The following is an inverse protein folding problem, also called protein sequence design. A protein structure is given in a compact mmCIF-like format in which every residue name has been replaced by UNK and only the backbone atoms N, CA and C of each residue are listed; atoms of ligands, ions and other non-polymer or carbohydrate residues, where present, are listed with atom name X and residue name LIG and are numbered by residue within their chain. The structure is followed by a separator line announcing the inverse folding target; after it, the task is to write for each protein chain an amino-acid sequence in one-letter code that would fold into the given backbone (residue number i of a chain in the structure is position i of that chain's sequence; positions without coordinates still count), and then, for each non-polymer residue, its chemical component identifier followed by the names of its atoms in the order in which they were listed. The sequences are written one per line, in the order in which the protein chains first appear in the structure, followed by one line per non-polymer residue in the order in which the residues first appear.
data_IF_616105234486
#
_entry.id   IF_616105234486
#
_cell.length_a   1.000
_cell.length_b   1.000
_cell.length_c   1.000
_cell.angle_alpha   90.00
_cell.angle_beta   90.00
_cell.angle_gamma   90.00
#
_symmetry.space_group_name_H-M   'P 1'
#
loop_
_entity.id
_entity.type
_entity.pdbx_description
1 polymer ?
#
# COMPACT_ATOMS: atom_id res chain seq x y z
N UNK A 1 44.72 -13.63 28.36
CA UNK A 1 43.26 -13.67 28.85
C UNK A 1 42.31 -12.48 28.02
N UNK A 2 41.49 -12.86 27.22
CA UNK A 2 40.51 -12.38 26.41
C UNK A 2 39.01 -12.72 27.42
N UNK A 3 38.15 -11.57 27.79
CA UNK A 3 37.45 -11.89 28.15
C UNK A 3 35.87 -11.97 27.55
N UNK A 4 35.55 -13.16 27.40
CA UNK A 4 33.86 -13.63 26.62
C UNK A 4 33.04 -12.80 27.44
N UNK A 5 32.89 -11.79 26.69
CA UNK A 5 31.38 -11.17 28.16
C UNK A 5 30.30 -12.35 26.92
N UNK A 6 29.43 -12.81 28.07
CA UNK A 6 28.52 -13.55 27.88
C UNK A 6 27.28 -13.16 27.68
N UNK A 7 26.88 -13.51 26.28
CA UNK A 7 25.56 -12.51 25.83
C UNK A 7 24.47 -13.76 26.06
N UNK A 8 24.00 -13.20 27.23
CA UNK A 8 22.92 -13.90 27.95
C UNK A 8 21.47 -12.91 27.82
N UNK A 9 20.97 -12.45 26.69
CA UNK A 9 19.40 -11.90 26.41
C UNK A 9 19.10 -13.50 26.40
N UNK A 10 18.56 -14.38 27.38
CA UNK A 10 17.43 -14.99 27.24
C UNK A 10 16.42 -14.32 27.31
N UNK A 11 15.69 -13.97 26.36
CA UNK A 11 14.45 -13.32 25.36
C UNK A 11 13.56 -14.32 26.55
N UNK A 12 12.46 -13.97 27.38
CA UNK A 12 11.40 -13.84 27.41
C UNK A 12 10.35 -14.07 26.18
N UNK A 13 9.97 -15.25 25.67
CA UNK A 13 9.53 -15.20 24.32
C UNK A 13 8.50 -14.70 24.43
N UNK A 14 8.19 -13.10 24.64
CA UNK A 14 6.83 -12.56 24.45
C UNK A 14 6.66 -13.71 23.16
N UNK A 15 5.31 -13.55 22.81
CA UNK A 15 4.78 -13.97 22.15
C UNK A 15 4.15 -12.77 20.83
N UNK A 16 4.73 -12.02 20.71
CA UNK A 16 5.05 -11.12 20.00
C UNK A 16 4.25 -11.04 18.81
N UNK A 17 3.72 -10.61 18.15
CA UNK A 17 2.70 -11.03 17.30
C UNK A 17 3.44 -10.91 15.76
N UNK A 18 3.76 -12.13 15.34
CA UNK A 18 4.98 -11.82 14.17
C UNK A 18 3.42 -11.47 13.05
N UNK A 19 3.80 -10.90 12.51
CA UNK A 19 3.11 -9.86 11.47
C UNK A 19 3.69 -10.71 10.04
N UNK A 20 2.69 -12.09 9.27
CA UNK A 20 3.24 -11.94 8.09
C UNK A 20 3.15 -10.59 6.69
N UNK A 21 3.90 -11.38 5.68
CA UNK A 21 3.57 -10.57 4.81
C UNK A 21 1.96 -9.86 3.90
N UNK A 22 1.50 -11.25 4.26
CA UNK A 22 0.22 -11.10 3.65
C UNK A 22 -0.79 -11.11 4.28
N UNK A 23 -2.38 -10.21 4.46
CA UNK A 23 -3.40 -10.44 4.94
C UNK A 23 -4.50 -10.93 4.18
N UNK A 24 -5.33 -11.14 4.61
CA UNK A 24 -6.41 -11.70 4.00
C UNK A 24 -7.50 -10.14 3.04
N UNK A 25 -7.20 -9.96 1.42
CA UNK A 25 -7.69 -9.15 0.87
C UNK A 25 -9.01 -8.02 0.88
N UNK A 26 -10.02 -9.34 1.75
CA UNK A 26 -11.66 -8.84 1.59
C UNK A 26 -11.24 -8.94 2.93
N UNK A 27 -11.02 -8.99 4.26
CA UNK A 27 -11.32 -9.03 5.73
C UNK A 27 -10.41 -8.01 6.36
N UNK A 28 -9.08 -8.27 5.93
CA UNK A 28 -7.58 -7.29 6.13
C UNK A 28 -7.11 -8.17 7.53
N UNK A 29 -7.71 -9.22 7.84
CA UNK A 29 -7.56 -10.07 9.17
C UNK A 29 -5.81 -10.46 8.60
N UNK A 30 -5.07 -11.09 9.11
CA UNK A 30 -3.66 -11.71 9.74
C UNK A 30 -4.12 -13.69 9.52
N UNK A 31 -3.35 -14.08 9.18
CA UNK A 31 -3.62 -15.51 9.02
C UNK A 31 -3.41 -16.06 10.80
N UNK A 32 -4.53 -16.91 11.17
CA UNK A 32 -4.42 -17.41 12.20
C UNK A 32 -2.92 -18.46 12.52
N UNK A 33 -2.21 -18.60 13.68
CA UNK A 33 -0.88 -19.34 13.67
C UNK A 33 -1.11 -20.84 13.16
N UNK A 34 -0.46 -20.99 11.72
CA UNK A 34 -0.21 -21.84 11.54
C UNK A 34 -1.30 -22.00 10.00
N UNK A 35 -2.18 -21.23 10.37
CA UNK A 35 -3.22 -20.78 8.93
C UNK A 35 -2.17 -20.36 7.57
N UNK A 36 -2.39 -21.22 6.29
CA UNK A 36 -2.40 -20.60 5.20
C UNK A 36 -3.63 -19.83 4.80
N UNK A 37 -2.94 -18.67 4.01
CA UNK A 37 -4.12 -17.70 2.92
C UNK A 37 -4.45 -19.09 1.99
N UNK A 38 -5.61 -18.98 1.49
CA UNK A 38 -5.60 -19.27 0.17
C UNK A 38 -5.35 -18.36 -1.15
N UNK A 39 -4.76 -18.64 -2.32
CA UNK A 39 -3.86 -17.37 -2.88
C UNK A 39 -5.65 -17.57 -4.02
N UNK A 40 -5.49 -16.81 -4.94
CA UNK A 40 -6.29 -16.76 -5.69
C UNK A 40 -5.51 -17.62 -7.66
N UNK A 41 -5.82 -18.48 -7.77
CA UNK A 41 -5.19 -19.38 -8.68
C UNK A 41 -5.63 -19.00 -10.25
N UNK A 42 -6.57 -18.09 -10.06
CA UNK A 42 -6.44 -17.00 -11.81
C UNK A 42 -5.55 -16.54 -12.04
N UNK A 43 -5.16 -14.93 -10.79
CA UNK A 43 -4.39 -14.14 -10.61
C UNK A 43 -3.01 -14.06 -11.08
N UNK A 44 -2.76 -13.09 -11.88
CA UNK A 44 -0.71 -13.11 -11.45
C UNK A 44 -0.17 -12.31 -10.68
N UNK A 45 -1.40 -11.96 -9.86
CA UNK A 45 -0.97 -10.89 -8.63
C UNK A 45 -1.34 -11.96 -7.45
N UNK A 46 -2.33 -12.90 -7.47
CA UNK A 46 -2.33 -14.24 -6.63
C UNK A 46 -3.13 -13.27 -5.13
N UNK A 47 -3.88 -12.58 -4.84
CA UNK A 47 -4.71 -12.14 -3.79
C UNK A 47 -4.97 -13.03 -2.91
N UNK A 48 -4.66 -13.46 -1.53
CA UNK A 48 -4.68 -13.83 -0.22
C UNK A 48 -6.38 -13.88 0.51
N UNK A 49 -6.59 -14.97 0.60
CA UNK A 49 -7.89 -14.92 1.47
C UNK A 49 -7.97 -16.19 2.84
N UNK A 50 -9.01 -15.73 3.59
CA UNK A 50 -8.71 -16.54 5.12
C UNK A 50 -9.45 -17.93 4.71
N UNK A 51 -10.10 -18.00 3.47
CA UNK A 51 -11.30 -19.05 3.09
C UNK A 51 -11.47 -18.20 1.88
N UNK A 52 -12.80 -19.29 1.17
CA UNK A 52 -13.44 -19.73 0.03
C UNK A 52 -14.76 -18.14 -0.35
N UNK A 53 -15.17 -18.12 1.05
CA UNK A 53 -16.48 -17.13 1.55
C UNK A 53 -15.70 -15.91 1.42
N UNK A 54 -14.57 -15.06 2.13
CA UNK A 54 -13.77 -14.20 1.71
C UNK A 54 -13.35 -13.68 0.12
N UNK A 55 -13.01 -14.61 -0.59
CA UNK A 55 -12.87 -14.79 -1.96
C UNK A 55 -13.99 -14.32 -2.98
N UNK A 56 -14.78 -15.33 -2.69
CA UNK A 56 -16.50 -14.91 -3.11
C UNK A 56 -16.84 -13.02 -2.92
N UNK A 57 -16.55 -12.76 -1.76
CA UNK A 57 -17.32 -11.71 -1.25
C UNK A 57 -16.35 -10.62 -1.93
N UNK A 58 -15.19 -10.88 -2.17
CA UNK A 58 -13.98 -9.96 -2.95
C UNK A 58 -14.26 -10.02 -4.51
N UNK A 59 -14.38 -11.03 -5.32
CA UNK A 59 -14.87 -11.78 -6.15
C UNK A 59 -14.98 -10.10 -7.19
N UNK A 60 -16.26 -9.53 -6.91
CA UNK A 60 -16.80 -8.74 -7.69
C UNK A 60 -15.85 -7.33 -8.00
N UNK A 61 -14.77 -7.31 -7.48
CA UNK A 61 -14.13 -5.83 -7.01
C UNK A 61 -12.87 -6.62 -7.95
N UNK A 62 -12.29 -8.11 -7.40
CA UNK A 62 -11.30 -8.17 -7.69
C UNK A 62 -11.01 -9.01 -8.88
N UNK A 63 -12.18 -9.97 -9.51
CA UNK A 63 -12.07 -9.94 -11.07
C UNK A 63 -11.61 -8.78 -12.04
N UNK A 64 -12.29 -7.97 -11.55
CA UNK A 64 -12.65 -6.10 -12.82
C UNK A 64 -10.91 -6.10 -13.15
N UNK A 65 -10.55 -6.11 -11.22
CA UNK A 65 -8.94 -5.67 -11.25
C UNK A 65 -7.62 -6.29 -12.18
N UNK A 66 -8.18 -7.70 -11.50
CA UNK A 66 -7.06 -8.99 -11.94
C UNK A 66 -7.31 -9.89 -13.37
N UNK A 67 -8.32 -9.80 -13.87
CA UNK A 67 -8.89 -10.73 -15.15
C UNK A 67 -9.27 -9.82 -15.80
N UNK A 68 -9.90 -9.20 -16.20
CA UNK A 68 -10.71 -8.41 -17.22
C UNK A 68 -10.14 -8.05 -18.04
N UNK A 69 -9.38 -6.74 -17.55
CA UNK A 69 -7.83 -6.01 -18.58
C UNK A 69 -7.33 -7.16 -18.94
N UNK A 70 -6.22 -7.69 -18.32
CA UNK A 70 -4.93 -8.21 -18.30
C UNK A 70 -4.96 -8.86 -19.23
N UNK A 71 -5.94 -10.55 -19.43
CA UNK A 71 -5.82 -11.35 -19.77
C UNK A 71 -6.52 -11.77 -21.29
N UNK A 72 -7.48 -10.93 -21.57
CA UNK A 72 -8.27 -11.02 -22.85
C UNK A 72 -8.09 -10.00 -23.89
N UNK A 73 -7.31 -8.62 -23.37
CA UNK A 73 -6.76 -7.42 -24.04
C UNK A 73 -5.50 -7.03 -24.51
N UNK A 74 -4.80 -7.91 -23.72
CA UNK A 74 -3.36 -7.46 -23.98
C UNK A 74 -2.96 -6.69 -23.55
N UNK A 75 -3.36 -6.25 -22.34
CA UNK A 75 -2.66 -5.13 -21.16
C UNK A 75 -1.21 -5.15 -20.74
N UNK A 76 -1.04 -6.56 -21.24
CA UNK A 76 0.30 -6.93 -21.13
C UNK A 76 1.29 -6.49 -23.03
N UNK A 77 1.72 -4.93 -22.94
CA UNK A 77 2.79 -5.01 -24.07
C UNK A 77 3.33 -5.76 -24.34
N UNK A 78 3.09 -6.43 -25.66
CA UNK A 78 4.20 -7.43 -26.34
C UNK A 78 4.85 -8.48 -25.59
N UNK A 79 3.85 -8.70 -24.71
CA UNK A 79 4.77 -9.88 -23.36
C UNK A 79 4.44 -11.38 -24.26
N UNK A 80 4.85 -12.14 -24.30
CA UNK A 80 4.76 -13.49 -24.45
C UNK A 80 3.48 -14.19 -23.65
N UNK A 81 3.09 -15.34 -24.28
CA UNK A 81 1.71 -15.43 -23.97
C UNK A 81 1.23 -15.64 -22.56
N UNK A 82 0.29 -15.98 -21.83
CA UNK A 82 0.13 -15.93 -20.31
C UNK A 82 0.46 -17.16 -19.66
N UNK A 83 1.27 -18.15 -20.28
CA UNK A 83 1.86 -19.45 -19.68
C UNK A 83 3.42 -18.79 -19.14
N UNK A 84 3.69 -18.30 -19.69
CA UNK A 84 5.03 -17.43 -19.41
C UNK A 84 5.18 -17.84 -17.88
N UNK A 85 6.46 -18.50 -17.19
CA UNK A 85 6.25 -18.47 -15.78
C UNK A 85 7.33 -17.86 -15.62
N UNK A 86 8.18 -16.50 -16.02
CA UNK A 86 8.89 -15.60 -15.71
C UNK A 86 7.66 -14.23 -15.49
N UNK A 87 7.14 -14.24 -16.57
CA UNK A 87 5.82 -13.10 -16.00
C UNK A 87 4.98 -13.27 -14.95
N UNK A 88 4.62 -14.76 -14.78
CA UNK A 88 4.39 -14.93 -13.05
C UNK A 88 4.96 -14.63 -11.85
N UNK A 89 6.16 -14.79 -11.98
CA UNK A 89 7.42 -14.75 -10.86
C UNK A 89 7.50 -13.00 -10.51
N UNK A 90 7.63 -12.21 -11.86
CA UNK A 90 7.46 -10.81 -12.07
C UNK A 90 6.10 -10.36 -11.45
N UNK A 91 4.98 -10.69 -11.72
CA UNK A 91 3.77 -10.19 -11.50
C UNK A 91 4.06 -10.31 -9.70
N UNK A 92 3.99 -11.99 -9.42
CA UNK A 92 3.82 -12.23 -7.79
C UNK A 92 4.60 -11.11 -7.32
N UNK A 93 5.99 -11.38 -7.48
CA UNK A 93 7.07 -10.24 -6.98
C UNK A 93 6.59 -8.75 -6.89
N UNK A 94 5.91 -7.97 -7.56
CA UNK A 94 5.30 -6.74 -7.58
C UNK A 94 3.93 -7.04 -6.85
N UNK A 95 3.08 -7.79 -6.56
CA UNK A 95 2.33 -7.83 -5.61
C UNK A 95 2.55 -7.74 -4.45
N UNK A 96 3.52 -8.64 -4.09
CA UNK A 96 4.57 -8.74 -3.06
C UNK A 96 4.90 -7.94 -2.53
N UNK A 97 5.57 -6.82 -2.80
CA UNK A 97 6.40 -5.64 -2.96
C UNK A 97 5.49 -4.64 -2.49
N UNK A 98 3.95 -4.13 -3.37
CA UNK A 98 3.11 -3.39 -2.95
C UNK A 98 1.92 -4.10 -1.77
N UNK A 99 2.06 -5.07 -1.28
CA UNK A 99 1.21 -5.84 -0.36
C UNK A 99 2.13 -5.27 1.33
N UNK A 100 3.89 -5.79 0.95
CA UNK A 100 4.82 -5.05 1.55
C UNK A 100 4.34 -3.76 2.43
N UNK A 101 4.35 -2.70 1.12
CA UNK A 101 4.34 -1.46 1.69
C UNK A 101 3.13 -0.81 1.32
N UNK A 102 1.99 -1.72 1.81
CA UNK A 102 0.36 -1.17 1.29
C UNK A 102 0.17 -0.21 2.46
N UNK A 103 0.98 -0.33 3.70
CA UNK A 103 0.46 0.91 4.41
C UNK A 103 0.93 2.44 3.83
N UNK A 104 2.32 2.35 4.05
CA UNK A 104 2.94 3.61 3.29
C UNK A 104 1.96 3.53 1.80
N UNK A 105 1.54 3.20 1.07
CA UNK A 105 1.21 3.56 -0.19
C UNK A 105 -0.10 3.66 -0.23
N UNK A 106 -1.06 3.32 0.62
CA UNK A 106 -2.03 3.32 1.29
C UNK A 106 -2.33 5.28 1.80
N UNK A 107 -1.22 5.28 2.88
CA UNK A 107 -1.48 6.68 3.54
C UNK A 107 -0.90 7.70 2.88
N UNK A 108 -0.02 7.24 1.90
CA UNK A 108 0.10 8.37 0.77
C UNK A 108 -0.99 8.71 0.17
N UNK A 109 -1.41 7.42 -0.92
CA UNK A 109 -3.23 8.11 -1.43
C UNK A 109 -3.66 8.86 -0.64
N UNK A 110 -3.72 8.27 0.45
CA UNK A 110 -4.94 9.42 1.42
C UNK A 110 -4.26 10.84 1.81
N UNK A 111 -3.34 11.29 1.96
CA UNK A 111 -2.58 12.61 2.16
C UNK A 111 -2.93 12.97 0.43
N UNK A 112 -2.73 12.71 -0.32
CA UNK A 112 -3.19 13.22 -1.80
C UNK A 112 -3.91 13.72 -1.85
N UNK A 113 -4.60 12.74 -1.38
CA UNK A 113 -6.58 12.62 -2.13
C UNK A 113 -6.92 14.24 -0.63
N UNK A 114 -6.36 13.91 0.41
CA UNK A 114 -7.05 15.62 1.35
C UNK A 114 -6.11 16.69 0.76
N UNK A 115 -5.11 16.97 0.40
CA UNK A 115 -4.33 17.67 -0.76
C UNK A 115 -4.95 18.15 -1.54
N UNK A 116 -5.98 17.38 -2.25
CA UNK A 116 -6.40 18.01 -3.81
C UNK A 116 -7.91 18.02 -3.70
N UNK A 117 -8.96 17.30 -2.64
CA UNK A 117 -10.02 17.30 -2.53
C UNK A 117 -10.35 17.50 -1.55
N UNK A 118 -9.71 17.53 0.10
CA UNK A 118 -10.12 17.41 1.80
C UNK A 118 -10.74 16.36 1.89
N UNK A 119 -11.69 16.68 3.04
CA UNK A 119 -11.64 15.29 3.46
C UNK A 119 -12.61 14.63 3.56
N UNK A 120 -14.25 15.29 3.09
CA UNK A 120 -15.49 15.04 2.36
C UNK A 120 -14.96 14.28 0.89
N UNK A 121 -14.44 14.40 0.67
CA UNK A 121 -14.30 13.74 -1.00
C UNK A 121 -15.31 14.67 -2.03
N UNK A 122 -16.08 15.72 -1.47
CA UNK A 122 -16.96 16.56 -2.39
C UNK A 122 -15.92 16.95 -3.30
N UNK A 123 -16.65 17.23 -4.62
CA UNK A 123 -15.53 17.64 -6.04
C UNK A 123 -14.67 16.77 -6.15
N UNK A 124 -14.20 15.94 -5.72
CA UNK A 124 -13.27 14.33 -6.08
C UNK A 124 -13.52 13.98 -7.89
N UNK A 125 -13.58 14.60 -8.48
CA UNK A 125 -14.03 13.60 -9.62
C UNK A 125 -13.90 12.19 -10.01
N UNK A 126 -14.86 11.54 -10.58
CA UNK A 126 -15.26 10.11 -10.77
C UNK A 126 -14.45 9.96 -11.92
N UNK A 127 -13.63 10.51 -12.97
CA UNK A 127 -12.90 9.64 -13.69
C UNK A 127 -11.46 10.76 -13.53
N UNK A 128 -11.13 10.32 -12.64
CA UNK A 128 -10.01 10.28 -11.62
C UNK A 128 -9.34 9.19 -11.37
N UNK A 129 -7.73 8.58 -11.58
CA UNK A 129 -7.03 7.31 -10.45
C UNK A 129 -5.67 8.13 -10.21
N UNK A 130 -5.49 7.74 -9.23
CA UNK A 130 -4.05 8.07 -8.73
C UNK A 130 -2.81 7.34 -9.08
N UNK A 131 -2.48 7.73 -9.46
CA UNK A 131 -1.42 7.13 -10.47
C UNK A 131 -0.01 7.37 -9.79
N UNK A 132 0.60 6.01 -9.32
CA UNK A 132 1.83 5.84 -8.53
C UNK A 132 3.11 4.97 -9.61
N UNK A 133 3.91 5.81 -10.05
CA UNK A 133 5.10 5.17 -10.71
C UNK A 133 5.95 4.80 -10.08
N UNK A 134 6.42 3.33 -10.61
CA UNK A 134 7.93 2.91 -9.71
C UNK A 134 8.78 2.22 -10.94
N UNK A 135 9.76 2.36 -10.55
CA UNK A 135 11.21 2.01 -11.49
C UNK A 135 11.62 0.88 -10.95
N UNK A 136 12.43 -0.16 -11.53
CA UNK A 136 12.69 -1.50 -10.85
C UNK A 136 14.40 -1.01 -10.92
N UNK A 137 14.75 -2.03 -9.35
CA UNK A 137 16.17 -1.73 -9.37
C UNK A 137 16.50 -3.16 -9.24
N UNK A 138 16.32 -4.07 -10.32
CA UNK A 138 17.16 -5.29 -10.48
C UNK A 138 18.76 -4.86 -10.33
N UNK A 139 19.48 -6.17 -9.28
CA UNK A 139 19.20 -7.23 -8.35
C UNK A 139 18.64 -6.56 -7.05
N UNK A 140 17.87 -6.35 -6.29
CA UNK A 140 17.81 -5.98 -4.54
C UNK A 140 16.63 -6.95 -4.21
N UNK A 141 16.73 -6.89 -2.91
CA UNK A 141 15.41 -7.71 -2.03
C UNK A 141 14.29 -7.21 -2.21
N UNK A 142 13.29 -7.55 -2.05
CA UNK A 142 12.22 -7.54 -2.20
C UNK A 142 11.37 -6.52 -1.87
N UNK A 143 11.74 -5.80 -0.75
CA UNK A 143 11.24 -4.33 -0.14
C UNK A 143 12.02 -3.43 -1.26
N UNK A 144 12.86 -3.84 -0.98
CA UNK A 144 13.66 -2.39 -2.15
C UNK A 144 13.44 -2.47 -3.31
N UNK A 145 12.76 -3.15 -4.13
CA UNK A 145 12.96 -3.37 -5.59
C UNK A 145 12.64 -2.72 -6.48
N UNK A 146 11.42 -1.84 -6.12
CA UNK A 146 10.90 -0.51 -7.01
C UNK A 146 11.35 0.23 -6.41
N UNK A 147 11.80 1.81 -6.54
CA UNK A 147 11.74 3.09 -6.48
C UNK A 147 10.43 3.77 -6.82
N UNK A 148 9.48 4.02 -5.69
CA UNK A 148 8.67 5.29 -5.74
C UNK A 148 9.31 6.52 -6.14
N UNK A 149 9.20 6.97 -7.69
CA UNK A 149 9.26 8.18 -8.12
C UNK A 149 8.39 9.38 -7.70
N UNK A 150 6.96 9.12 -8.02
CA UNK A 150 5.86 9.70 -7.92
C UNK A 150 4.64 9.38 -8.14
N UNK A 151 3.68 10.21 -7.53
CA UNK A 151 2.28 9.66 -7.14
C UNK A 151 1.76 11.09 -7.67
N UNK A 152 0.69 11.29 -8.34
CA UNK A 152 -0.06 11.92 -8.81
C UNK A 152 -1.77 11.61 -8.92
N UNK A 153 -2.71 12.57 -9.11
CA UNK A 153 -3.74 12.48 -9.15
C UNK A 153 -3.73 13.05 -10.94
N UNK A 154 -4.23 12.39 -11.46
CA UNK A 154 -4.64 12.49 -13.04
C UNK A 154 -6.01 11.61 -13.69
N UNK A 155 -6.37 12.18 -15.16
CA UNK A 155 -7.52 11.87 -15.28
C UNK A 155 -7.39 10.36 -15.88
N UNK A 156 -8.49 9.74 -16.06
CA UNK A 156 -8.16 8.24 -16.33
C UNK A 156 -8.06 8.25 -18.17
N UNK A 157 -8.29 9.48 -18.67
CA UNK A 157 -8.15 9.15 -20.37
C UNK A 157 -6.50 10.05 -20.48
N UNK A 158 -6.06 10.58 -19.54
CA UNK A 158 -4.63 10.75 -19.55
C UNK A 158 -3.89 9.48 -19.60
N UNK A 159 -4.26 8.81 -18.33
CA UNK A 159 -3.56 7.71 -17.81
C UNK A 159 -3.12 6.32 -19.01
N UNK A 160 -4.85 6.48 -19.47
CA UNK A 160 -5.07 5.26 -20.34
C UNK A 160 -4.06 5.71 -21.90
N UNK A 161 -3.87 7.38 -22.03
CA UNK A 161 -3.16 7.62 -23.08
C UNK A 161 -1.55 7.29 -23.19
N UNK A 162 -1.08 7.02 -21.83
CA UNK A 162 0.20 6.62 -21.60
C UNK A 162 0.36 5.08 -21.98
N UNK A 163 -0.53 4.64 -21.42
CA UNK A 163 -0.43 3.33 -21.07
C UNK A 163 -1.01 2.27 -22.43
N UNK A 164 -1.88 3.43 -23.13
CA UNK A 164 -2.30 2.73 -24.93
C UNK A 164 -1.88 3.78 -25.68
N UNK A 165 -0.74 2.76 -25.96
CA UNK A 165 -0.53 3.38 -27.98
C UNK A 165 -1.54 2.16 -28.57
N UNK A 166 -2.48 1.83 -28.08
CA UNK A 166 -3.53 0.99 -28.08
C UNK A 166 -4.72 1.68 -28.38
N UNK A 167 -5.65 1.34 -29.91
CA UNK A 167 -6.77 2.47 -29.97
C UNK A 167 -7.73 2.55 -29.54
N UNK A 168 -8.40 3.17 -29.88
CA UNK A 168 -9.72 3.86 -29.00
C UNK A 168 -10.74 2.57 -28.60
N UNK A 169 -11.00 1.65 -29.35
CA UNK A 169 -11.28 0.31 -28.71
C UNK A 169 -11.17 -0.07 -27.53
N UNK A 170 -10.21 -0.08 -27.10
CA UNK A 170 -9.30 -1.01 -26.00
C UNK A 170 -9.98 0.19 -24.96
N UNK A 171 -9.26 1.51 -25.00
CA UNK A 171 -9.24 2.45 -23.97
C UNK A 171 -11.00 2.85 -23.92
N UNK A 172 -11.62 2.53 -23.85
CA UNK A 172 -13.34 2.25 -23.96
C UNK A 172 -13.64 1.44 -23.25
N UNK A 173 -13.22 -0.10 -23.16
CA UNK A 173 -13.23 -0.81 -22.62
C UNK A 173 -12.81 -0.94 -21.29
N UNK A 174 -11.16 -0.47 -20.74
CA UNK A 174 -10.61 -0.37 -19.43
C UNK A 174 -11.32 0.45 -18.79
N UNK A 175 -12.04 2.18 -19.80
CA UNK A 175 -12.83 2.98 -18.86
C UNK A 175 -13.61 2.15 -18.37
N UNK A 176 -14.59 1.21 -19.14
CA UNK A 176 -15.66 0.93 -18.35
C UNK A 176 -15.68 -0.45 -17.45
N UNK A 177 -14.66 -1.15 -17.88
CA UNK A 177 -13.85 -2.00 -16.32
C UNK A 177 -13.39 -0.95 -15.30
N UNK A 178 -13.40 -0.11 -15.19
CA UNK A 178 -12.69 0.98 -14.11
C UNK A 178 -14.20 1.24 -13.23
N UNK A 179 -14.56 1.86 -14.19
CA UNK A 179 -16.44 2.33 -13.99
C UNK A 179 -17.41 1.32 -13.15
N UNK A 180 -17.00 0.32 -14.01
CA UNK A 180 -18.08 -0.98 -13.23
C UNK A 180 -17.45 -1.42 -11.80
N UNK A 181 -16.25 -1.73 -11.51
CA UNK A 181 -14.95 -2.20 -10.32
C UNK A 181 -15.67 -0.54 -9.31
N UNK A 182 -15.59 0.29 -9.84
CA UNK A 182 -16.20 1.52 -8.88
C UNK A 182 -17.45 1.35 -8.16
N UNK A 183 -18.29 1.40 -9.17
CA UNK A 183 -19.68 0.85 -8.72
C UNK A 183 -19.46 0.01 -7.81
N UNK A 184 -19.27 -1.37 -7.89
CA UNK A 184 -19.23 -2.60 -7.43
C UNK A 184 -18.82 -2.27 -5.80
N UNK A 185 -17.31 -1.69 -5.52
CA UNK A 185 -16.95 -1.36 -4.85
C UNK A 185 -17.73 -0.46 -3.85
N UNK A 186 -18.35 0.79 -4.16
CA UNK A 186 -19.28 1.52 -4.00
C UNK A 186 -20.60 0.71 -3.35
N UNK A 187 -20.98 -0.40 -3.63
CA UNK A 187 -22.10 -1.39 -3.45
C UNK A 187 -21.52 -1.84 -2.36
N UNK A 188 -20.26 -2.57 -1.86
CA UNK A 188 -20.23 -2.72 -1.37
C UNK A 188 -19.61 -2.28 0.14
N UNK A 189 -18.64 -1.39 0.29
CA UNK A 189 -18.53 -0.56 0.95
C UNK A 189 -19.43 0.54 1.71
N UNK A 190 -20.56 0.61 0.22
CA UNK A 190 -21.61 2.34 1.16
C UNK A 190 -22.19 2.02 2.19
N UNK A 191 -22.26 0.47 2.69
CA UNK A 191 -23.27 0.18 3.96
C UNK A 191 -22.30 0.31 5.24
N UNK A 192 -20.83 0.83 5.09
CA UNK A 192 -20.24 0.76 6.16
C UNK A 192 -19.92 2.17 6.73
N UNK A 193 -20.35 2.27 8.03
CA UNK A 193 -20.32 3.64 8.87
C UNK A 193 -19.30 4.53 8.27
N UNK A 194 -19.30 5.69 7.53
CA UNK A 194 -18.27 6.82 7.53
C UNK A 194 -17.87 6.61 5.94
N UNK A 195 -18.06 6.00 5.82
CA UNK A 195 -18.15 5.56 3.95
C UNK A 195 -18.23 6.95 3.19
N UNK A 196 -17.04 7.07 2.10
CA UNK A 196 -17.23 8.35 1.41
C UNK A 196 -16.90 8.29 -0.06
N UNK A 197 -16.15 7.05 -0.38
CA UNK A 197 -16.74 6.37 -1.78
C UNK A 197 -15.11 5.62 -2.02
N UNK A 198 -14.70 5.55 -3.56
CA UNK A 198 -13.66 4.75 -3.70
C UNK A 198 -12.73 5.69 -4.39
N UNK A 199 -11.32 5.24 -4.22
CA UNK A 199 -10.38 5.83 -5.04
C UNK A 199 -9.36 4.72 -5.52
N UNK A 200 -9.35 4.92 -7.12
CA UNK A 200 -8.66 4.07 -7.71
C UNK A 200 -7.23 4.23 -7.37
N UNK A 201 -6.25 3.27 -7.34
CA UNK A 201 -4.54 3.63 -7.48
C UNK A 201 -4.31 2.80 -8.87
N UNK A 202 -3.69 3.49 -9.15
CA UNK A 202 -2.58 2.34 -10.63
C UNK A 202 -1.58 2.69 -10.29
N UNK A 203 -0.54 1.67 -10.16
CA UNK A 203 0.68 1.17 -10.15
C UNK A 203 1.29 0.61 -11.16
N UNK A 204 2.00 2.13 -11.77
CA UNK A 204 2.96 1.46 -13.04
C UNK A 204 4.45 1.38 -12.76
N UNK A 205 4.61 0.14 -12.96
CA UNK A 205 5.87 -0.77 -12.54
C UNK A 205 6.77 -0.42 -13.96
N UNK A 206 7.83 -0.21 -14.12
CA UNK A 206 8.45 0.39 -15.65
C UNK A 206 8.60 -1.38 -16.47
N UNK A 207 8.03 -2.23 -15.82
CA UNK A 207 8.89 -3.73 -16.18
C UNK A 207 7.29 -3.92 -17.19
N UNK A 208 6.34 -3.11 -17.64
CA UNK A 208 5.32 -3.72 -18.40
C UNK A 208 4.11 -4.42 -17.25
N UNK A 209 4.46 -4.13 -16.33
CA UNK A 209 3.33 -4.39 -15.25
C UNK A 209 2.18 -3.53 -14.69
N UNK A 210 1.11 -3.45 -14.85
CA UNK A 210 0.13 -2.00 -14.50
C UNK A 210 -0.52 -2.99 -13.34
N UNK A 211 -0.98 -2.54 -12.60
CA UNK A 211 -1.98 -3.01 -11.20
C UNK A 211 -2.58 -2.04 -11.21
N UNK A 212 -4.04 -2.39 -10.47
CA UNK A 212 -4.68 -1.37 -10.03
C UNK A 212 -5.47 -1.79 -8.59
N UNK A 213 -5.48 -1.41 -7.81
CA UNK A 213 -6.29 -1.19 -6.32
C UNK A 213 -7.81 -0.32 -6.11
N UNK A 214 -8.69 -0.84 -5.92
CA UNK A 214 -9.63 -0.09 -5.51
C UNK A 214 -9.46 0.21 -4.04
N UNK A 215 -9.32 1.45 -3.67
CA UNK A 215 -8.85 1.81 -2.00
C UNK A 215 -10.16 2.49 -1.53
N UNK A 216 -11.24 2.12 -0.94
CA UNK A 216 -12.14 2.71 -0.14
C UNK A 216 -11.91 3.81 0.47
N UNK A 217 -12.45 4.56 0.96
CA UNK A 217 -12.38 5.97 1.48
C UNK A 217 -13.23 6.12 2.77
N UNK A 218 -13.03 6.64 3.83
CA UNK A 218 -13.74 6.52 5.09
C UNK A 218 -13.81 8.30 5.43
N UNK A 219 -14.47 8.66 6.20
CA UNK A 219 -14.58 9.84 7.03
C UNK A 219 -13.73 9.85 8.65
N UNK A 220 -12.83 10.52 8.61
CA UNK A 220 -11.76 10.11 10.21
C UNK A 220 -12.65 9.82 11.12
N UNK A 221 -12.20 8.27 11.91
CA UNK A 221 -12.85 8.11 12.96
C UNK A 221 -12.24 9.05 14.33
N UNK A 222 -11.14 9.98 13.98
CA UNK A 222 -11.49 10.36 15.04
C UNK A 222 -11.93 11.28 15.66
N UNK A 223 -12.19 11.60 17.44
CA UNK A 223 -13.20 11.86 17.82
C UNK A 223 -13.06 13.28 17.69
N UNK A 224 -12.09 14.04 17.63
CA UNK A 224 -12.50 15.61 16.91
C UNK A 224 -11.49 15.84 15.86
N UNK A 225 -12.07 15.88 14.86
CA UNK A 225 -11.46 15.82 13.26
C UNK A 225 -11.34 17.41 13.24
N UNK A 226 -9.83 17.53 12.64
CA UNK A 226 -9.45 18.85 12.55
C UNK A 226 -10.36 19.68 11.65
N UNK A 227 -10.82 21.09 11.93
CA UNK A 227 -11.95 21.85 11.32
C UNK A 227 -11.56 21.88 9.76
N UNK A 228 -12.12 22.18 8.95
CA UNK A 228 -11.60 22.67 7.22
C UNK A 228 -10.77 23.21 7.15
N UNK A 229 -10.78 24.30 7.97
CA UNK A 229 -9.84 25.52 8.20
C UNK A 229 -8.49 24.84 8.66
N UNK A 230 -7.98 24.08 9.38
CA UNK A 230 -6.85 23.55 10.02
C UNK A 230 -6.63 22.68 9.05
N UNK A 231 -7.22 22.10 8.45
CA UNK A 231 -6.85 21.16 7.24
C UNK A 231 -5.54 21.99 6.51
N UNK A 232 -5.93 23.42 5.76
CA UNK A 232 -4.89 23.98 4.82
C UNK A 232 -3.86 24.26 5.59
N UNK A 233 -4.28 24.38 7.16
CA UNK A 233 -2.82 24.36 8.20
C UNK A 233 -1.90 23.26 7.75
N UNK A 234 -2.50 22.35 7.87
CA UNK A 234 -2.07 21.05 7.61
C UNK A 234 -1.25 20.22 6.14
N UNK A 235 -1.65 21.19 5.45
CA UNK A 235 -1.00 20.98 3.91
C UNK A 235 0.66 20.64 4.12
N UNK A 236 1.36 21.26 4.79
CA UNK A 236 2.97 21.16 4.58
C UNK A 236 2.89 19.95 4.95
N UNK A 237 2.47 19.78 6.52
CA UNK A 237 2.23 18.09 7.29
C UNK A 237 1.84 17.11 6.39
N UNK A 238 0.65 16.86 5.26
CA UNK A 238 0.45 16.30 4.43
C UNK A 238 1.35 16.14 3.01
N UNK A 239 2.09 16.96 2.38
CA UNK A 239 2.90 16.92 1.71
C UNK A 239 4.45 16.29 2.21
N UNK A 240 4.56 16.15 3.92
CA UNK A 240 5.93 15.25 4.38
C UNK A 240 4.98 14.18 4.75
N UNK A 241 4.30 13.48 4.90
CA UNK A 241 3.31 12.68 4.69
C UNK A 241 4.12 11.70 3.61
N UNK A 242 3.44 12.60 2.76
CA UNK A 242 3.57 11.65 1.50
C UNK A 242 4.94 11.81 0.91
N UNK A 243 5.37 12.68 1.36
CA UNK A 243 7.10 12.46 0.96
C UNK A 243 8.09 11.32 1.93
N UNK A 244 7.83 11.38 3.47
CA UNK A 244 7.81 10.47 4.01
C UNK A 244 7.49 8.49 3.74
N UNK A 245 6.63 8.58 3.24
CA UNK A 245 6.33 7.32 3.00
C UNK A 245 6.90 6.90 1.78
N UNK A 246 6.87 8.02 0.58
CA UNK A 246 7.80 7.43 -0.68
C UNK A 246 9.32 7.24 -0.21
N UNK A 247 9.57 7.90 0.87
CA UNK A 247 11.32 7.47 1.05
C UNK A 247 10.87 6.91 2.04
N UNK A 248 10.43 5.68 2.79
CA UNK A 248 10.26 4.66 3.28
C UNK A 248 10.33 3.75 2.52
N UNK A 249 9.45 3.47 1.52
CA UNK A 249 9.54 2.25 0.11
C UNK A 249 10.87 2.75 -0.52
N UNK A 250 11.23 4.23 -1.06
CA UNK A 250 12.64 3.99 -1.63
C UNK A 250 13.84 3.22 -0.80
N UNK A 251 13.63 3.45 0.38
CA UNK A 251 14.57 2.88 1.59
C UNK A 251 14.84 1.20 1.59
N UNK A 252 13.10 0.59 1.31
CA UNK A 252 13.16 -0.49 1.73
C UNK A 252 12.42 -0.76 3.31
N UNK A 253 11.90 0.24 4.17
CA UNK A 253 11.70 0.45 5.57
C UNK A 253 9.89 0.40 5.84
N UNK A 254 9.84 -0.58 5.82
CA UNK A 254 8.76 -0.90 5.81
C UNK A 254 7.89 -0.78 7.07
N UNK A 255 6.47 0.20 6.51
CA UNK A 255 5.18 0.68 8.19
C UNK A 255 4.16 -0.07 7.81
N UNK A 256 4.66 -0.63 9.14
CA UNK A 256 3.10 -0.96 9.53
C UNK A 256 3.11 -0.73 11.28
N UNK A 257 1.51 -1.04 11.13
CA UNK A 257 0.44 -1.06 12.82
C UNK A 257 1.10 -2.29 13.71
N UNK A 258 1.73 -2.26 14.72
CA UNK A 258 2.23 -3.39 15.51
C UNK A 258 0.71 -4.14 16.14
N UNK A 259 -0.29 -3.50 16.40
CA UNK A 259 -1.61 -4.33 16.56
C UNK A 259 -2.52 -4.69 15.39
N UNK A 260 -2.54 -6.13 15.33
CA UNK A 260 -3.08 -6.43 13.94
C UNK A 260 -4.64 -6.26 13.50
N UNK A 261 -5.15 -5.06 14.23
CA UNK A 261 -6.09 -4.46 13.63
C UNK A 261 -6.12 -3.85 12.67
N UNK A 262 -5.82 -3.81 11.60
CA UNK A 262 -5.58 -2.77 10.51
C UNK A 262 -7.02 -1.71 10.76
N UNK A 263 -7.64 -2.15 11.19
CA UNK A 263 -9.06 -1.39 11.54
C UNK A 263 -8.96 -0.29 12.25
N UNK A 264 -8.12 -0.73 13.65
CA UNK A 264 -8.32 0.25 14.88
C UNK A 264 -7.60 1.41 14.92
N UNK A 265 -6.91 2.32 13.75
CA UNK A 265 -6.45 3.87 14.04
C UNK A 265 -4.81 3.65 14.72
N UNK A 266 -4.37 2.78 14.54
CA UNK A 266 -3.15 2.72 14.76
C UNK A 266 -1.95 3.57 14.16
N UNK A 267 -0.83 4.40 14.82
CA UNK A 267 0.14 4.58 13.94
C UNK A 267 1.43 3.56 13.69
N UNK A 268 1.28 3.74 12.17
CA UNK A 268 2.44 2.54 12.33
C UNK A 268 4.00 2.93 12.48
N UNK A 269 4.27 1.94 12.74
CA UNK A 269 5.94 2.32 13.02
C UNK A 269 6.74 1.42 11.93
N UNK A 270 7.67 2.14 11.65
CA UNK A 270 9.38 1.52 10.87
C UNK A 270 9.52 0.32 11.04
N UNK A 271 9.72 -0.49 9.98
CA UNK A 271 10.02 -2.31 10.47
C UNK A 271 11.15 -2.48 9.07
N UNK A 272 11.33 -4.26 8.94
CA UNK A 272 11.40 -4.62 7.71
C UNK A 272 11.21 -6.01 8.10
N UNK A 273 11.08 -6.99 6.69
CA UNK A 273 11.20 -7.96 7.08
C UNK A 273 12.36 -9.14 7.12
N UNK A 274 12.66 -9.79 7.88
CA UNK A 274 13.63 -10.62 8.25
C UNK A 274 12.71 -12.49 7.79
N UNK A 275 13.98 -13.25 7.51
CA UNK A 275 13.85 -14.81 7.83
C UNK A 275 13.86 -14.95 8.87
N UNK A 276 13.07 -15.91 9.57
CA UNK A 276 12.73 -16.81 10.41
C UNK A 276 11.96 -17.80 10.54
N UNK A 277 12.62 -19.09 10.36
CA UNK A 277 12.37 -20.19 10.08
C UNK A 277 11.41 -20.51 9.02
N UNK A 278 12.46 -20.03 7.89
CA UNK A 278 11.92 -19.66 6.22
C UNK A 278 10.97 -18.60 5.97
N UNK A 279 10.01 -18.37 7.14
CA UNK A 279 8.95 -17.48 6.60
C UNK A 279 9.45 -16.15 7.00
N UNK A 280 9.11 -15.14 6.03
CA UNK A 280 9.08 -13.95 6.41
C UNK A 280 8.33 -13.27 7.00
N UNK A 281 8.73 -12.54 8.06
CA UNK A 281 8.19 -12.09 9.12
C UNK A 281 8.45 -10.55 9.41
N UNK A 282 8.11 -9.70 9.84
CA UNK A 282 7.88 -8.71 9.82
C UNK A 282 8.36 -7.67 11.40
N UNK A 283 9.51 -7.67 11.65
CA UNK A 283 10.09 -6.65 12.55
C UNK A 283 10.33 -5.41 12.77
N UNK A 284 9.60 -4.71 14.01
CA UNK A 284 9.70 -3.23 14.14
C UNK A 284 11.61 -2.67 14.37
N UNK A 285 11.37 -1.48 13.87
CA UNK A 285 13.10 -1.18 14.53
C UNK A 285 12.95 -0.09 15.84
N UNK A 286 11.71 -0.31 15.79
CA UNK A 286 11.17 0.74 17.75
C UNK A 286 9.70 0.41 17.67
N UNK A 287 10.12 0.17 19.40
CA UNK A 287 8.36 0.29 19.91
C UNK A 287 7.36 1.37 19.85
N UNK A 288 8.08 2.34 19.39
CA UNK A 288 7.30 3.77 19.57
C UNK A 288 7.93 4.63 18.86
N UNK A 289 7.02 5.94 18.36
CA UNK A 289 7.82 7.30 17.94
C UNK A 289 8.58 7.55 18.87
N UNK A 290 8.52 7.78 19.76
CA UNK A 290 9.22 8.56 21.05
C UNK A 290 10.78 7.94 21.03
N UNK A 291 10.61 6.93 20.23
CA UNK A 291 12.15 6.01 20.66
C UNK A 291 12.95 6.45 19.22
N UNK A 292 12.30 7.31 18.27
CA UNK A 292 12.67 6.98 16.46
C UNK A 292 14.04 7.57 16.81
N UNK A 293 14.22 8.69 17.38
CA UNK A 293 15.60 9.27 17.52
C UNK A 293 16.90 8.42 17.59
N UNK A 294 17.00 7.23 19.00
CA UNK A 294 17.13 5.68 18.84
C UNK A 294 17.79 5.03 17.52
N UNK A 295 16.59 4.83 17.03
CA UNK A 295 16.30 3.94 15.70
C UNK A 295 17.18 5.24 14.64
N UNK A 296 17.60 6.22 14.79
CA UNK A 296 18.52 6.92 13.57
C UNK A 296 19.92 6.73 13.66
N UNK A 297 20.27 6.59 14.91
CA UNK A 297 21.57 5.90 14.89
C UNK A 297 22.02 4.58 15.43
N UNK A 298 21.15 3.47 15.23
CA UNK A 298 20.84 2.16 14.96
C UNK A 298 21.13 1.83 13.60
N UNK A 299 20.02 2.12 13.03
CA UNK A 299 19.58 2.14 11.55
C UNK A 299 19.32 2.99 10.19
N UNK A 300 20.57 2.66 9.48
CA UNK A 300 20.96 3.89 8.55
C UNK A 300 19.93 4.29 7.51
N UNK A 301 19.23 2.78 7.51
CA UNK A 301 17.92 3.13 6.62
C UNK A 301 16.74 4.10 6.82
N UNK A 302 16.84 4.09 8.21
CA UNK A 302 15.67 4.70 8.89
C UNK A 302 16.23 6.19 9.09
N UNK A 303 17.28 6.22 9.15
CA UNK A 303 18.15 7.55 9.23
C UNK A 303 17.61 8.13 7.49
N UNK A 304 18.36 7.42 6.85
CA UNK A 304 18.21 8.38 5.30
C UNK A 304 16.46 8.25 4.76
N UNK A 305 15.84 7.42 5.59
CA UNK A 305 14.21 7.40 4.89
C UNK A 305 13.72 9.32 5.61
N UNK A 306 14.13 8.92 7.09
CA UNK A 306 13.65 10.29 7.74
C UNK A 306 14.58 11.42 7.53
N UNK A 307 15.46 11.54 6.79
CA UNK A 307 16.38 12.60 5.95
C UNK A 307 15.60 13.37 4.70
N UNK A 308 14.58 13.83 5.06
CA UNK A 308 13.97 14.83 3.80
C UNK A 308 13.93 16.42 4.67
N UNK A 309 13.83 16.86 3.34
CA UNK A 309 13.55 18.70 3.68
C UNK A 309 12.04 18.19 3.58
N UNK A 310 11.54 18.26 5.23
CA UNK A 310 10.03 18.41 5.73
C UNK A 310 9.72 19.71 6.06
N UNK A 311 8.66 20.10 4.48
CA UNK A 311 8.33 21.50 4.81
C UNK A 311 7.58 22.26 5.98
N UNK A 312 7.03 21.08 6.97
CA UNK A 312 6.16 21.41 8.14
C UNK A 312 7.00 21.55 9.55
N UNK A 313 8.58 21.27 8.87
CA UNK A 313 9.56 21.37 10.40
C UNK A 313 8.84 20.11 11.47
N UNK A 314 7.84 19.40 11.14
CA UNK A 314 7.42 18.53 12.17
C UNK A 314 8.31 17.28 11.88
N UNK A 315 8.10 16.62 13.07
CA UNK A 315 9.12 15.56 13.65
C UNK A 315 8.30 14.30 12.74
N UNK A 316 8.41 13.30 12.04
CA UNK A 316 8.38 11.79 11.85
C UNK A 316 7.00 11.47 12.78
N UNK A 317 7.60 11.38 13.88
CA UNK A 317 6.17 11.02 14.58
C UNK A 317 4.75 11.74 14.69
N UNK A 318 5.00 13.26 14.90
CA UNK A 318 3.75 13.67 14.81
C UNK A 318 3.15 14.38 13.27
N UNK A 319 4.16 13.27 12.35
CA UNK A 319 3.56 13.69 11.02
C UNK A 319 2.90 12.15 10.89
N UNK A 320 3.29 11.07 11.25
CA UNK A 320 2.54 10.01 11.43
C UNK A 320 1.33 10.01 12.38
N UNK A 321 1.34 10.46 13.35
CA UNK A 321 0.20 10.13 14.35
C UNK A 321 -1.11 11.59 13.71
N UNK A 322 -0.49 12.45 12.39
CA UNK A 322 -1.88 13.03 11.60
C UNK A 322 -2.51 11.91 10.71
N UNK A 323 -2.37 10.69 10.63
CA UNK A 323 -2.99 9.94 9.85
C UNK A 323 -4.58 9.46 10.61
N UNK A 324 -3.82 9.43 11.94
CA UNK A 324 -5.07 9.06 13.07
C UNK A 324 -6.25 10.11 12.53
N UNK A 325 -5.99 11.39 12.25
CA UNK A 325 -7.00 12.69 11.99
C UNK A 325 -7.29 12.50 10.48
N UNK A 326 -7.18 11.22 10.30
CA UNK A 326 -7.83 11.36 8.85
C UNK A 326 -8.31 9.26 8.05
N UNK A 327 -8.17 8.23 9.11
CA UNK A 327 -8.50 7.02 8.41
C UNK A 327 -9.71 6.78 10.02
#
# INVERSE_FOLDING_TARGET
MADSVPDTDTDILDHSVWATIHHCTHCGKEPAIGQKLKQCAGCLAAPTYCGIECQRADWPVHRLAFHDPSLKYGFSYEIPQANDPERRRVSRLAADFLEVHKWAISTAALATRVLHHGISLDGCPKDRVLLCDFDDRWPVGLSRRYVWDNIQLVPVDKWLEVICSLGSTRMTKIKRTFENARERADALYGRTPGYLGTLPIVFNLNTFVILWHINPQFKPTHPNPLPPRELLACRPALEDMRRLCMSCVNRGVVLRCPWGNAVSGGVALPGRFVRSEGRPIWKQYIDSWVDYKKALRRYPEVAQAFKGPFVSRMEPGLIMGLTDQFR
#
